data_IF_724089999884
#
_entry.id   IF_724089999884
#
_cell.length_a   1.000
_cell.length_b   1.000
_cell.length_c   1.000
_cell.angle_alpha   90.00
_cell.angle_beta   90.00
_cell.angle_gamma   90.00
#
_symmetry.space_group_name_H-M   'P 1'
#
loop_
_entity.id
_entity.type
_entity.pdbx_description
1 polymer ?
#
# COMPACT_ATOMS: atom_id res chain seq x y z
N UNK A 1 11.72 9.31 11.93
CA UNK A 1 11.29 8.39 12.30
C UNK A 1 12.42 7.39 11.17
N UNK A 2 12.33 7.25 9.90
CA UNK A 2 13.12 6.55 9.09
C UNK A 2 14.51 6.87 9.25
N UNK A 3 14.89 7.64 9.68
CA UNK A 3 16.35 8.04 10.27
C UNK A 3 16.86 7.58 11.72
N UNK A 4 16.12 7.29 12.20
CA UNK A 4 16.50 6.74 13.37
C UNK A 4 16.34 4.95 13.48
N UNK A 5 15.00 4.56 12.60
CA UNK A 5 15.37 2.99 12.21
C UNK A 5 16.75 2.76 11.86
N UNK A 6 17.35 3.38 10.19
CA UNK A 6 18.64 3.20 10.04
C UNK A 6 19.26 3.07 10.43
N UNK A 7 19.71 3.61 11.77
CA UNK A 7 20.51 3.71 12.69
C UNK A 7 21.28 2.46 13.36
N UNK A 8 20.14 1.91 13.56
CA UNK A 8 20.05 0.09 14.72
C UNK A 8 20.99 -1.00 13.61
N UNK A 9 21.52 -0.88 12.74
CA UNK A 9 21.15 -2.16 11.80
C UNK A 9 20.94 -3.46 11.93
N UNK A 10 19.97 -3.70 12.29
CA UNK A 10 18.55 -4.51 12.95
C UNK A 10 17.26 -4.63 12.26
N UNK A 11 17.40 -3.41 11.60
CA UNK A 11 16.17 -3.24 10.29
C UNK A 11 16.62 -2.71 8.79
N UNK A 12 16.88 -3.65 7.64
CA UNK A 12 17.16 -3.09 6.33
C UNK A 12 15.75 -2.42 5.73
N UNK A 13 15.93 -1.36 5.12
CA UNK A 13 14.73 -0.16 4.56
C UNK A 13 14.81 -1.11 3.31
N UNK A 14 14.06 -1.92 3.06
CA UNK A 14 13.60 -2.45 1.92
C UNK A 14 12.36 -1.51 1.00
N UNK A 15 11.92 -0.54 1.97
CA UNK A 15 10.86 0.33 1.33
C UNK A 15 10.63 0.97 0.03
N UNK A 16 11.81 0.60 -1.02
CA UNK A 16 11.48 0.90 -2.54
C UNK A 16 11.03 -0.79 -2.99
N UNK A 17 11.23 -1.59 -2.31
CA UNK A 17 10.89 -2.98 -2.49
C UNK A 17 9.48 -3.51 -2.54
N UNK A 18 8.55 -3.54 -4.33
CA UNK A 18 7.22 -3.74 -3.86
C UNK A 18 6.29 -2.80 -3.41
N UNK A 19 5.12 -2.80 -3.94
CA UNK A 19 3.78 -1.97 -4.04
C UNK A 19 3.81 -1.65 -2.55
N UNK A 20 3.35 -2.01 -1.57
CA UNK A 20 3.60 -1.70 0.11
C UNK A 20 4.82 -1.07 0.38
N UNK A 21 6.02 -1.65 0.35
CA UNK A 21 7.12 -0.68 0.12
C UNK A 21 7.00 1.03 -0.33
N UNK A 22 7.06 1.14 -2.05
CA UNK A 22 6.67 2.64 -2.64
C UNK A 22 5.74 3.23 -1.78
N UNK A 23 4.96 2.41 -1.24
CA UNK A 23 3.59 3.21 -0.89
C UNK A 23 4.10 4.15 0.64
N UNK A 24 4.47 3.05 0.76
CA UNK A 24 5.17 3.12 2.75
C UNK A 24 6.73 4.89 2.69
N UNK A 25 7.13 4.53 1.41
CA UNK A 25 7.98 5.26 1.04
C UNK A 25 7.56 6.83 0.42
N UNK A 26 6.57 6.87 -0.29
CA UNK A 26 6.23 7.93 -1.07
C UNK A 26 5.51 8.50 -0.47
N UNK A 27 4.48 8.27 0.52
CA UNK A 27 3.75 8.16 1.69
C UNK A 27 1.82 8.64 0.26
N UNK A 28 1.89 8.03 -0.75
CA UNK A 28 1.17 8.39 -1.92
C UNK A 28 0.43 7.21 -1.73
N UNK A 29 -1.08 7.27 -1.38
CA UNK A 29 -1.70 6.29 -1.72
C UNK A 29 -1.84 5.85 -3.52
N UNK A 30 -1.91 4.42 -3.94
CA UNK A 30 -1.95 3.60 -5.01
C UNK A 30 -3.26 2.98 -5.03
N UNK A 31 -4.14 3.08 -6.41
CA UNK A 31 -5.51 2.57 -6.41
C UNK A 31 -5.71 2.59 -7.71
N UNK A 32 -5.43 0.63 -7.84
CA UNK A 32 -5.03 0.26 -9.18
C UNK A 32 -6.38 -0.81 -9.80
N UNK A 33 -6.82 -0.60 -11.00
CA UNK A 33 -7.48 -1.41 -11.63
C UNK A 33 -7.12 -2.33 -12.63
N UNK A 34 -7.29 -3.78 -12.87
CA UNK A 34 -7.01 -4.48 -13.89
C UNK A 34 -7.29 -3.85 -14.91
N UNK A 35 -8.23 -3.12 -14.89
CA UNK A 35 -8.26 -2.37 -16.51
C UNK A 35 -7.43 -1.54 -16.83
N UNK A 36 -7.28 -0.41 -15.88
CA UNK A 36 -6.12 0.28 -16.30
C UNK A 36 -4.52 -0.04 -16.32
N UNK A 37 -4.32 -1.27 -15.77
CA UNK A 37 -3.30 -1.93 -15.25
C UNK A 37 -2.80 -1.95 -16.76
N UNK A 38 -2.94 -2.86 -17.68
CA UNK A 38 -3.01 -3.30 -19.27
C UNK A 38 -2.51 -1.62 -19.91
N UNK A 39 -2.80 -0.87 -19.87
CA UNK A 39 -2.05 0.48 -20.65
C UNK A 39 -0.87 1.21 -19.17
N UNK A 40 -0.68 0.79 -18.21
CA UNK A 40 0.15 1.57 -17.26
C UNK A 40 1.14 0.64 -16.74
N UNK A 41 1.53 -0.87 -17.30
CA UNK A 41 2.55 -1.45 -16.43
C UNK A 41 3.78 -0.70 -17.01
N UNK A 42 4.27 -0.18 -17.68
CA UNK A 42 5.32 0.55 -18.39
C UNK A 42 5.58 1.69 -16.80
N UNK A 43 4.58 1.77 -16.20
CA UNK A 43 4.86 3.12 -15.16
C UNK A 43 5.06 2.42 -13.62
N UNK A 44 5.42 1.24 -13.29
CA UNK A 44 5.41 0.65 -12.34
C UNK A 44 6.86 -0.22 -12.14
N UNK A 45 7.63 -0.28 -11.21
CA UNK A 45 9.08 -1.10 -11.46
C UNK A 45 8.73 -2.91 -11.66
N UNK A 46 9.13 -3.36 -11.94
CA UNK A 46 9.63 -4.77 -11.81
C UNK A 46 9.21 -5.71 -11.01
N UNK A 47 9.36 -5.16 -10.02
CA UNK A 47 8.90 -5.99 -8.67
C UNK A 47 7.78 -5.70 -8.22
N UNK A 48 7.01 -4.48 -8.41
CA UNK A 48 5.19 -4.17 -8.51
C UNK A 48 4.54 -4.47 -9.18
N UNK A 49 5.28 -4.57 -10.68
CA UNK A 49 4.27 -5.47 -11.62
C UNK A 49 4.19 -6.92 -11.49
N UNK A 50 5.02 -7.65 -10.76
CA UNK A 50 4.81 -8.96 -10.44
C UNK A 50 4.40 -9.29 -9.34
N UNK A 51 4.09 -8.22 -8.27
CA UNK A 51 3.31 -8.52 -7.53
C UNK A 51 1.54 -7.91 -7.87
N UNK A 52 1.25 -7.56 -8.68
CA UNK A 52 -0.06 -7.22 -9.28
C UNK A 52 -0.02 -7.63 -10.16
N UNK A 53 0.91 -8.81 -10.77
CA UNK A 53 0.27 -9.92 -12.04
C UNK A 53 0.06 -11.06 -10.87
N UNK A 54 0.89 -10.97 -9.80
CA UNK A 54 0.27 -12.37 -8.85
C UNK A 54 -1.17 -11.90 -8.24
N UNK A 55 -1.25 -11.15 -8.32
CA UNK A 55 -2.54 -10.72 -7.69
C UNK A 55 -3.70 -10.91 -8.49
N UNK A 56 -3.58 -10.11 -9.56
CA UNK A 56 -4.21 -10.24 -10.87
C UNK A 56 -4.72 -11.80 -11.54
N UNK A 57 -3.92 -12.70 -11.26
CA UNK A 57 -4.12 -13.67 -11.81
C UNK A 57 -5.09 -14.91 -10.71
N UNK A 58 -5.02 -14.39 -9.16
CA UNK A 58 -5.78 -15.02 -8.07
C UNK A 58 -7.21 -14.94 -8.32
N UNK A 59 -7.37 -13.40 -9.49
CA UNK A 59 -8.94 -13.04 -9.28
C UNK A 59 -8.99 -11.58 -8.82
N UNK A 60 -8.32 -11.14 -8.15
CA UNK A 60 -8.23 -9.72 -7.67
C UNK A 60 -8.47 -8.91 -8.96
N UNK A 61 -9.47 -7.61 -8.95
CA UNK A 61 -10.05 -6.79 -9.91
C UNK A 61 -9.38 -5.11 -9.53
N UNK A 62 -9.31 -5.13 -8.04
CA UNK A 62 -8.44 -3.51 -7.66
C UNK A 62 -8.11 -4.34 -6.67
N UNK A 63 -6.68 -3.50 -6.31
CA UNK A 63 -5.80 -3.20 -5.25
C UNK A 63 -5.45 -2.03 -5.13
N UNK A 64 -5.93 -1.64 -3.33
CA UNK A 64 -5.92 -0.32 -2.70
C UNK A 64 -4.53 -0.74 -2.18
N UNK A 65 -3.61 0.17 -2.23
CA UNK A 65 -2.77 0.61 -1.04
C UNK A 65 -2.72 2.10 -0.45
N UNK A 66 -2.97 2.11 1.03
CA UNK A 66 -3.18 3.51 1.36
C UNK A 66 -2.19 3.31 3.18
N UNK A 67 -1.63 4.60 2.50
CA UNK A 67 -0.52 5.06 3.46
C UNK A 67 -1.21 5.46 5.29
N UNK A 68 -0.47 4.37 6.08
CA UNK A 68 -1.50 5.01 7.40
C UNK A 68 -0.42 5.38 8.96
N UNK A 69 -0.04 7.01 7.81
CA UNK A 69 1.29 7.12 8.85
C UNK A 69 1.20 7.49 10.32
N UNK A 70 2.18 7.18 11.33
CA UNK A 70 3.14 6.83 11.84
C UNK A 70 3.26 5.01 11.38
N UNK A 71 1.78 4.62 11.17
CA UNK A 71 1.85 3.15 11.63
C UNK A 71 1.97 2.28 10.27
N UNK A 72 2.27 2.73 9.43
CA UNK A 72 2.51 1.87 8.50
C UNK A 72 1.66 2.02 7.60
N UNK A 73 1.37 1.07 6.25
CA UNK A 73 0.38 0.58 5.21
C UNK A 73 -0.55 -0.42 5.39
N UNK A 74 -2.06 -0.22 4.71
CA UNK A 74 -2.63 -1.55 4.89
C UNK A 74 -2.79 -0.96 3.14
N UNK A 75 -2.98 -2.57 2.55
CA UNK A 75 -3.48 -2.98 1.67
C UNK A 75 -4.76 -4.05 1.39
N UNK A 76 -5.46 -3.61 0.66
CA UNK A 76 -6.90 -4.18 0.68
C UNK A 76 -6.46 -4.75 -1.17
N UNK A 77 -7.59 -5.61 -1.35
CA UNK A 77 -7.70 -6.73 -2.89
C UNK A 77 -8.98 -6.63 -2.60
N UNK A 78 -9.78 -6.37 -4.16
CA UNK A 78 -11.28 -6.84 -4.28
C UNK A 78 -11.50 -7.48 -5.61
N UNK A 79 -12.41 -8.77 -5.65
CA UNK A 79 -12.15 -8.99 -7.04
C UNK A 79 -13.12 -8.85 -7.73
N UNK A 80 -14.12 -7.72 -7.53
CA UNK A 80 -14.88 -6.36 -8.08
C UNK A 80 -13.64 -5.20 -8.58
N UNK A 81 -13.91 -4.73 -9.58
CA UNK A 81 -13.32 -3.41 -10.18
C UNK A 81 -14.12 -1.85 -9.58
N UNK A 82 -13.34 -2.03 -8.80
CA UNK A 82 -14.05 -0.70 -8.32
C UNK A 82 -13.21 0.72 -8.58
N UNK A 83 -14.04 2.08 -8.93
CA UNK A 83 -13.14 3.00 -9.19
C UNK A 83 -13.07 3.61 -7.61
N UNK A 84 -11.56 4.50 -7.75
CA UNK A 84 -10.75 5.29 -7.00
C UNK A 84 -12.28 6.09 -5.79
N UNK A 85 -11.56 5.27 -5.03
CA UNK A 85 -12.94 6.57 -4.01
C UNK A 85 -11.98 7.25 -2.65
N UNK A 86 -11.79 8.77 -2.45
CA UNK A 86 -10.42 9.49 -1.71
C UNK A 86 -11.52 9.03 -0.44
N UNK A 87 -12.91 8.84 -0.61
CA UNK A 87 -13.56 8.95 0.95
C UNK A 87 -13.10 7.14 1.51
N UNK A 88 -13.11 6.60 0.72
CA UNK A 88 -12.78 5.55 1.76
C UNK A 88 -11.40 5.54 1.98
N UNK A 89 -9.66 5.95 1.37
CA UNK A 89 -8.91 6.67 1.16
C UNK A 89 -8.67 7.08 2.94
N UNK A 90 -9.88 7.96 3.10
CA UNK A 90 -9.93 8.83 4.44
C UNK A 90 -10.37 8.20 5.31
N UNK A 91 -11.68 7.41 5.09
CA UNK A 91 -12.35 6.74 6.32
C UNK A 91 -11.27 5.75 7.02
N UNK A 92 -10.41 4.66 6.24
CA UNK A 92 -9.29 3.98 6.63
C UNK A 92 -8.04 4.76 7.30
N UNK A 93 -7.83 5.83 6.90
CA UNK A 93 -6.59 6.74 7.52
C UNK A 93 -7.08 7.41 8.53
N UNK A 94 -8.46 7.58 9.10
CA UNK A 94 -9.23 8.38 10.27
C UNK A 94 -9.16 7.04 10.96
N UNK A 95 -9.60 5.84 10.62
CA UNK A 95 -9.72 4.33 11.17
C UNK A 95 -8.69 4.19 11.88
N UNK A 96 -7.55 4.13 10.98
CA UNK A 96 -5.95 3.66 11.58
C UNK A 96 -5.60 4.38 13.01
N UNK A 97 -5.60 5.75 12.48
CA UNK A 97 -4.97 6.63 13.29
C UNK A 97 -5.78 6.66 14.54
N UNK A 98 -7.18 6.32 14.73
CA UNK A 98 -7.99 6.25 16.01
C UNK A 98 -7.37 5.17 16.55
N UNK A 99 -7.36 3.83 15.48
CA UNK A 99 -7.09 2.84 16.62
C UNK A 99 -5.53 2.82 16.96
N UNK A 100 -4.49 3.62 16.43
CA UNK A 100 -3.01 4.09 17.03
C UNK A 100 -3.17 4.85 18.78
N UNK A 101 -4.13 5.59 18.90
CA UNK A 101 -4.53 5.84 20.31
C UNK A 101 -5.36 4.99 21.27
N UNK A 102 -5.48 3.47 20.66
CA UNK A 102 -6.05 2.64 22.32
C UNK A 102 -4.61 1.87 21.90
N UNK A 103 -3.60 2.23 23.26
CA UNK A 103 -2.90 1.15 23.58
C UNK A 103 -3.02 -0.01 23.38
N UNK A 104 -2.13 -0.92 22.37
CA UNK A 104 -1.97 -2.21 22.08
C UNK A 104 -2.51 -2.46 20.66
N UNK A 105 -3.38 -1.69 20.13
CA UNK A 105 -4.54 -2.01 19.25
C UNK A 105 -3.78 -2.36 17.96
N UNK A 106 -2.31 -2.11 17.79
CA UNK A 106 -1.65 -1.91 16.67
C UNK A 106 -0.27 -2.77 17.16
N UNK A 107 -0.18 -3.16 18.07
CA UNK A 107 0.80 -3.67 18.17
C UNK A 107 1.38 -5.03 17.44
#
# INVERSE_FOLDING_TARGET
LLSKMMVDDRVQVTGEEGLVGEVAFTGKHHWIQLGNFHGEEAAFPPKVLRDLKRQFSAGVQTVAVIPVLPHGVVQFGSRLSLMESMGFVYDVSCLMHQLGFIHGALQ
#
